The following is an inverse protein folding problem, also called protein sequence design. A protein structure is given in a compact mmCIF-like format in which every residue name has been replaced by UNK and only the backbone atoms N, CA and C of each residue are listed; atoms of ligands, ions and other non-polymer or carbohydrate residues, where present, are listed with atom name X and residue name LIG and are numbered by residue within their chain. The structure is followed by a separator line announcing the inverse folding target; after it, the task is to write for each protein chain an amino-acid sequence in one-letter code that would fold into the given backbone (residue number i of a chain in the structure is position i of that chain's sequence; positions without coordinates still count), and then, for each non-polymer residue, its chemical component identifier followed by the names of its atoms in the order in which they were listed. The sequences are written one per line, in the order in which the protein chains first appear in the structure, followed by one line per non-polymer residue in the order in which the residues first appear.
data_IF_375868913900
#
_entry.id   IF_375868913900
#
_cell.length_a   1.000
_cell.length_b   1.000
_cell.length_c   1.000
_cell.angle_alpha   90.00
_cell.angle_beta   90.00
_cell.angle_gamma   90.00
#
_symmetry.space_group_name_H-M   'P 1'
#
loop_
_entity.id
_entity.type
_entity.pdbx_description
1 polymer ?
#
# COMPACT_ATOMS: atom_id res chain seq x y z
N UNK A 1 11.28 9.78 14.92
CA UNK A 1 10.94 8.49 14.92
C UNK A 1 11.28 7.91 13.56
N UNK A 2 12.61 7.38 12.87
CA UNK A 2 12.10 6.91 11.38
C UNK A 2 11.66 5.84 11.24
N UNK A 3 10.76 6.18 9.72
CA UNK A 3 9.83 4.83 9.62
C UNK A 3 10.92 3.48 9.88
N UNK A 4 10.02 2.48 10.17
CA UNK A 4 10.63 1.42 10.34
C UNK A 4 10.64 0.53 8.69
N UNK A 5 9.97 0.60 7.91
CA UNK A 5 10.05 0.61 6.75
C UNK A 5 11.18 0.78 5.72
N UNK A 6 11.32 1.91 6.08
CA UNK A 6 12.62 2.72 5.28
C UNK A 6 14.52 1.95 6.01
N UNK A 7 13.73 1.78 7.44
CA UNK A 7 15.43 1.04 8.11
C UNK A 7 15.50 -0.09 7.35
N UNK A 8 14.00 -1.01 7.65
CA UNK A 8 14.17 -2.29 6.79
C UNK A 8 14.86 -2.36 5.14
N UNK A 9 14.41 -1.27 5.12
CA UNK A 9 14.69 -1.14 3.21
C UNK A 9 15.83 -1.09 2.93
N UNK A 10 16.83 0.13 4.18
CA UNK A 10 18.17 1.02 4.48
C UNK A 10 19.15 -0.69 4.16
N UNK A 11 18.60 -1.55 5.64
CA UNK A 11 19.90 -2.69 5.75
C UNK A 11 19.52 -3.37 4.31
N UNK A 12 18.27 -3.76 3.76
CA UNK A 12 18.13 -4.63 3.04
C UNK A 12 18.90 -4.92 1.85
N UNK A 13 18.58 -3.23 1.39
CA UNK A 13 19.73 -2.86 -0.03
C UNK A 13 21.47 -2.68 0.57
N UNK A 14 21.33 -2.27 1.95
CA UNK A 14 23.00 -2.43 2.13
C UNK A 14 23.72 -4.01 2.27
N UNK A 15 22.66 -4.81 2.70
CA UNK A 15 23.64 -6.38 2.67
C UNK A 15 24.21 -6.81 1.30
N UNK A 16 23.74 -6.20 0.63
CA UNK A 16 23.64 -6.30 -1.41
C UNK A 16 24.90 -5.81 -1.62
N UNK A 17 25.07 -4.58 -0.85
CA UNK A 17 26.66 -3.67 -1.35
C UNK A 17 28.14 -4.66 -1.07
N UNK A 18 28.75 -4.00 -2.34
CA UNK A 18 30.23 -4.65 -1.92
C UNK A 18 30.75 -4.55 -0.86
N UNK A 19 30.50 -3.05 -0.01
CA UNK A 19 31.05 -2.99 1.44
C UNK A 19 31.14 -3.85 2.51
N UNK A 20 29.60 -4.46 2.84
CA UNK A 20 28.84 -5.25 3.88
C UNK A 20 29.71 -6.55 2.71
N UNK A 21 29.80 -7.01 2.28
CA UNK A 21 30.35 -7.96 1.33
C UNK A 21 31.75 -8.10 2.35
N UNK A 22 32.95 -6.98 2.10
CA UNK A 22 33.93 -6.61 2.83
C UNK A 22 33.95 -6.65 4.39
N UNK A 23 32.82 -7.01 5.00
CA UNK A 23 32.61 -6.87 6.75
C UNK A 23 32.50 -5.77 7.21
N UNK A 24 31.89 -4.48 6.47
CA UNK A 24 31.27 -3.08 7.01
C UNK A 24 29.65 -3.27 7.14
N UNK A 25 29.44 -3.44 8.43
CA UNK A 25 27.92 -2.86 8.86
C UNK A 25 27.81 -1.22 8.16
N UNK A 26 26.48 -1.23 8.04
CA UNK A 26 25.90 0.32 7.66
C UNK A 26 26.10 0.81 8.48
N UNK A 27 26.26 1.07 10.14
CA UNK A 27 26.53 1.96 10.81
C UNK A 27 28.49 2.53 11.08
N UNK A 28 29.28 1.30 10.88
CA UNK A 28 30.27 1.40 10.40
C UNK A 28 30.51 2.55 9.62
N UNK A 29 30.10 2.25 8.16
CA UNK A 29 29.67 2.91 6.87
C UNK A 29 29.04 4.03 7.12
N UNK A 30 28.57 4.79 7.92
CA UNK A 30 28.05 6.34 8.40
C UNK A 30 29.15 6.86 9.48
N UNK A 31 29.28 6.31 10.48
CA UNK A 31 30.85 6.75 10.78
C UNK A 31 32.24 6.93 9.76
N UNK A 32 32.64 6.33 8.91
CA UNK A 32 33.45 6.30 8.00
C UNK A 32 33.21 7.84 6.93
N UNK A 33 32.09 7.58 6.47
CA UNK A 33 31.40 8.15 4.94
C UNK A 33 30.47 8.75 5.46
N UNK A 34 30.13 10.03 6.77
CA UNK A 34 28.61 10.55 7.03
C UNK A 34 27.88 10.78 5.68
N UNK A 35 28.16 11.28 4.44
CA UNK A 35 27.51 12.18 3.79
C UNK A 35 27.30 11.23 2.55
N UNK A 36 27.98 10.42 1.65
CA UNK A 36 27.61 9.33 1.06
C UNK A 36 26.52 8.10 1.95
N UNK A 37 26.61 7.88 3.48
CA UNK A 37 25.40 7.00 4.00
C UNK A 37 24.63 7.85 3.98
N UNK A 38 24.36 9.33 3.91
CA UNK A 38 22.85 10.23 3.73
C UNK A 38 22.61 10.06 2.32
N UNK A 39 22.95 9.83 1.50
CA UNK A 39 22.99 10.12 -0.03
C UNK A 39 21.98 8.17 -0.25
N UNK A 40 22.74 7.83 0.40
CA UNK A 40 22.43 6.10 -0.08
C UNK A 40 20.95 6.03 0.76
N UNK A 41 20.56 6.58 2.29
CA UNK A 41 19.38 6.53 2.98
C UNK A 41 18.33 7.64 2.55
N UNK A 42 18.88 8.76 1.88
CA UNK A 42 17.76 9.35 0.91
C UNK A 42 17.56 8.58 -0.63
N UNK A 43 18.42 8.08 -1.13
CA UNK A 43 18.22 7.11 -2.66
C UNK A 43 16.94 5.87 -1.79
N UNK A 44 17.36 5.30 -1.14
CA UNK A 44 16.21 4.06 -0.60
C UNK A 44 14.75 4.85 -0.12
N UNK A 45 14.83 5.77 0.23
CA UNK A 45 13.66 6.65 0.70
C UNK A 45 13.02 7.14 -0.31
N UNK A 46 13.46 7.36 -1.53
CA UNK A 46 12.78 8.11 -2.75
C UNK A 46 12.67 6.85 -3.64
N UNK A 47 13.30 5.77 -3.18
CA UNK A 47 13.14 4.21 -4.73
C UNK A 47 11.94 3.71 -3.14
N UNK A 48 11.52 3.87 -2.06
CA UNK A 48 9.98 3.38 -1.49
C UNK A 48 9.52 3.94 -1.90
N UNK A 49 9.18 5.37 -1.85
CA UNK A 49 7.91 6.22 -2.17
C UNK A 49 7.73 6.29 -3.91
N UNK A 50 8.53 5.84 -4.72
CA UNK A 50 8.36 5.66 -6.04
C UNK A 50 7.55 4.65 -6.13
N UNK A 51 8.15 3.43 -5.93
CA UNK A 51 7.51 1.42 -5.82
C UNK A 51 6.06 1.82 -5.25
N UNK A 52 5.81 2.85 -3.93
CA UNK A 52 4.65 2.74 -3.46
C UNK A 52 3.53 3.51 -4.17
N UNK A 53 3.91 4.70 -5.07
CA UNK A 53 3.29 5.41 -6.44
C UNK A 53 3.06 4.52 -7.21
N UNK A 54 4.03 3.61 -7.57
CA UNK A 54 3.77 2.70 -8.73
C UNK A 54 2.67 1.36 -8.38
N UNK A 55 2.68 1.12 -7.25
CA UNK A 55 2.16 -0.09 -6.74
C UNK A 55 0.31 0.00 -6.94
N UNK A 56 -0.22 1.65 -7.04
CA UNK A 56 -1.34 1.80 -6.85
C UNK A 56 -2.01 1.69 -8.23
N UNK A 57 -2.94 1.33 -9.40
CA UNK A 57 -3.41 0.88 -10.01
C UNK A 57 -4.76 1.60 -10.15
N UNK A 58 -4.78 2.17 -11.43
CA UNK A 58 -6.65 2.42 -11.61
C UNK A 58 -7.69 2.12 -11.58
N UNK A 59 -8.70 1.77 -10.38
CA UNK A 59 -9.63 1.02 -9.70
C UNK A 59 -10.27 0.32 -11.21
N UNK A 60 -10.44 1.56 -11.74
CA UNK A 60 -11.00 0.29 -13.47
C UNK A 60 -10.40 -0.65 -14.05
N UNK A 61 -9.13 -0.87 -13.70
CA UNK A 61 -8.30 -2.50 -13.44
C UNK A 61 -8.36 -3.04 -12.76
N UNK A 62 -9.47 -2.86 -11.64
CA UNK A 62 -9.43 -3.51 -10.49
C UNK A 62 -10.29 -5.39 -10.59
N UNK A 63 -9.86 -6.41 -9.94
CA UNK A 63 -10.71 -7.65 -10.38
C UNK A 63 -12.03 -7.31 -9.91
N UNK A 64 -13.17 -7.74 -10.85
CA UNK A 64 -14.44 -7.79 -10.57
C UNK A 64 -15.09 -9.08 -10.03
N UNK A 65 -14.61 -9.82 -9.51
CA UNK A 65 -14.76 -11.41 -9.36
C UNK A 65 -14.56 -11.50 -8.30
N UNK A 66 -15.10 -10.66 -6.91
CA UNK A 66 -15.21 -10.86 -5.57
C UNK A 66 -13.56 -11.13 -5.05
N UNK A 67 -12.46 -10.97 -5.67
CA UNK A 67 -11.10 -10.56 -4.69
C UNK A 67 -10.95 -9.43 -4.27
N UNK A 68 -10.62 -10.06 -3.29
CA UNK A 68 -10.50 -8.32 -1.89
C UNK A 68 -9.31 -7.68 -2.40
N UNK A 69 -9.18 -6.08 -2.44
CA UNK A 69 -8.54 -5.09 -3.02
C UNK A 69 -8.18 -4.35 -1.91
N UNK A 70 -7.33 -3.60 -1.62
CA UNK A 70 -6.94 -2.28 -0.85
C UNK A 70 -7.41 -1.12 -1.91
N UNK A 71 -8.49 -0.64 -1.30
CA UNK A 71 -8.53 0.80 -2.43
C UNK A 71 -8.14 1.88 -1.56
N UNK A 72 -8.09 3.32 -1.91
CA UNK A 72 -7.76 4.58 -1.81
C UNK A 72 -9.00 5.31 -1.76
N UNK A 73 -9.85 6.14 -1.01
CA UNK A 73 -10.75 6.73 -1.21
C UNK A 73 -10.09 8.31 -1.47
N UNK A 74 -10.91 8.84 -2.19
CA UNK A 74 -10.88 9.95 -2.61
C UNK A 74 -10.88 11.33 -1.45
N UNK A 75 -9.87 12.15 -1.19
CA UNK A 75 -10.38 13.67 -0.76
C UNK A 75 -11.12 14.26 -0.48
N UNK A 76 -12.60 13.83 -1.12
CA UNK A 76 -13.34 14.91 -2.06
C UNK A 76 -14.50 14.50 -2.25
N UNK A 77 -14.87 12.96 -1.85
CA UNK A 77 -16.17 12.58 -2.34
C UNK A 77 -17.24 13.03 -1.56
N UNK A 78 -17.01 13.74 -0.43
CA UNK A 78 -18.34 14.44 0.34
C UNK A 78 -17.55 15.84 1.02
N UNK A 79 -18.44 16.93 1.22
CA UNK A 79 -18.14 18.01 1.46
C UNK A 79 -18.07 17.57 3.38
N UNK A 80 -17.16 18.54 3.85
CA UNK A 80 -16.49 18.02 5.39
C UNK A 80 -18.01 18.16 6.26
N UNK A 81 -19.36 18.75 6.31
CA UNK A 81 -20.45 18.99 6.23
C UNK A 81 -21.19 17.65 6.61
N UNK A 82 -20.97 17.09 5.56
CA UNK A 82 -21.91 15.91 4.90
C UNK A 82 -21.28 14.70 6.33
N UNK A 83 -22.82 13.81 6.83
CA UNK A 83 -22.82 12.67 7.53
C UNK A 83 -21.17 11.65 6.94
N UNK A 84 -21.04 11.86 5.77
CA UNK A 84 -20.00 10.62 5.03
C UNK A 84 -18.76 11.33 5.23
N UNK A 85 -18.35 12.47 5.11
CA UNK A 85 -16.95 12.87 5.18
C UNK A 85 -15.86 12.05 5.79
N UNK A 86 -16.32 11.35 7.01
CA UNK A 86 -15.70 9.98 7.31
C UNK A 86 -15.09 8.87 6.17
N UNK A 87 -15.46 9.20 4.99
CA UNK A 87 -14.88 8.56 3.94
C UNK A 87 -14.23 8.89 3.07
N UNK A 88 -13.53 10.41 2.77
CA UNK A 88 -12.53 10.85 2.32
C UNK A 88 -11.27 10.34 2.76
N UNK A 89 -10.36 9.89 1.96
CA UNK A 89 -8.83 10.03 2.40
C UNK A 89 -8.45 9.18 3.32
N UNK A 90 -9.82 7.67 2.59
CA UNK A 90 -9.57 6.38 3.52
C UNK A 90 -8.79 5.47 2.38
N UNK A 91 -8.09 4.41 3.53
CA UNK A 91 -7.94 3.41 2.83
C UNK A 91 -8.96 2.47 3.37
N UNK A 92 -9.73 1.15 2.58
CA UNK A 92 -10.24 0.52 2.78
C UNK A 92 -9.99 -0.78 1.73
N UNK A 93 -10.48 -1.66 2.61
CA UNK A 93 -10.45 -3.13 1.71
C UNK A 93 -11.87 -3.71 1.39
N UNK A 94 -11.91 -3.63 -0.11
CA UNK A 94 -13.22 -3.63 -0.72
C UNK A 94 -13.15 -5.04 -1.91
N UNK A 95 -14.45 -5.00 -1.88
CA UNK A 95 -14.81 -5.65 -3.54
C UNK A 95 -15.85 -6.09 -4.05
N UNK A 96 -15.37 -6.28 -5.25
CA UNK A 96 -16.85 -6.09 -6.38
C UNK A 96 -17.64 -7.36 -6.02
N UNK A 97 -18.76 -6.89 -5.98
CA UNK A 97 -20.14 -8.29 -5.98
C UNK A 97 -20.56 -8.94 -6.86
N UNK A 98 -20.09 -8.33 -8.05
CA UNK A 98 -20.03 -8.96 -9.21
C UNK A 98 -21.75 -9.04 -10.19
N UNK A 99 -22.08 -8.50 -10.99
CA UNK A 99 -23.27 -8.30 -11.56
C UNK A 99 -24.30 -9.92 -11.19
N UNK A 100 -25.43 -9.48 -10.53
CA UNK A 100 -26.67 -9.97 -9.52
C UNK A 100 -27.19 -10.65 -10.76
N UNK A 101 -28.11 -11.70 -10.44
CA UNK A 101 -28.94 -12.49 -11.49
C UNK A 101 -29.68 -11.61 -12.75
N UNK A 102 -30.47 -10.60 -11.69
CA UNK A 102 -31.24 -9.46 -12.63
C UNK A 102 -30.44 -8.36 -13.30
N UNK A 103 -29.38 -8.53 -13.79
CA UNK A 103 -28.12 -7.89 -14.34
C UNK A 103 -27.94 -6.58 -13.39
N UNK A 104 -28.22 -6.35 -12.37
CA UNK A 104 -27.62 -5.20 -11.64
C UNK A 104 -26.13 -5.11 -10.76
N UNK A 105 -25.87 -4.56 -11.58
CA UNK A 105 -24.27 -3.98 -10.91
C UNK A 105 -24.28 -3.82 -9.14
N UNK A 106 -23.97 -4.50 -8.59
CA UNK A 106 -23.82 -3.75 -6.74
C UNK A 106 -22.63 -3.13 -6.47
N UNK A 107 -21.57 -2.94 -7.96
CA UNK A 107 -20.56 -2.25 -7.39
C UNK A 107 -19.33 -2.61 -6.22
N UNK A 108 -18.52 -1.74 -5.95
CA UNK A 108 -17.72 -1.72 -4.64
C UNK A 108 -18.57 -2.19 -3.71
N UNK A 109 -17.96 -3.19 -2.70
CA UNK A 109 -18.40 -3.21 -0.82
C UNK A 109 -17.40 -3.39 -0.41
N UNK A 110 -17.58 -2.75 0.91
CA UNK A 110 -16.26 -3.19 1.77
C UNK A 110 -16.02 -4.64 2.15
N UNK A 111 -14.84 -5.00 2.22
CA UNK A 111 -14.74 -6.72 2.51
C UNK A 111 -14.99 -6.76 3.92
N UNK A 112 -16.07 -6.69 4.57
CA UNK A 112 -16.29 -6.70 5.83
C UNK A 112 -18.09 -7.26 5.87
N UNK A 113 -18.27 -7.99 7.05
CA UNK A 113 -19.90 -8.47 7.37
C UNK A 113 -20.90 -7.09 7.62
N UNK A 114 -20.37 -6.08 7.60
CA UNK A 114 -20.97 -4.60 8.15
C UNK A 114 -21.23 -3.96 6.61
N UNK A 115 -22.96 -4.36 5.86
CA UNK A 115 -23.26 -4.19 4.99
C UNK A 115 -22.97 -2.87 4.62
N UNK A 116 -21.85 -2.14 4.01
CA UNK A 116 -21.89 -1.05 3.57
C UNK A 116 -21.63 -1.20 1.52
N UNK A 117 -21.71 -0.80 1.03
CA UNK A 117 -21.70 -1.06 -0.82
C UNK A 117 -22.75 -0.38 -1.45
N UNK A 118 -22.26 -0.31 -3.10
CA UNK A 118 -22.52 0.26 -3.54
C UNK A 118 -21.83 1.25 -4.11
N UNK A 119 -20.59 1.38 -3.54
CA UNK A 119 -19.64 2.32 -4.19
C UNK A 119 -19.03 2.83 -5.21
N UNK A 120 -18.95 3.77 -6.45
CA UNK A 120 -18.87 3.57 -7.93
C UNK A 120 -17.58 3.97 -8.03
N UNK A 121 -16.80 3.38 -8.71
CA UNK A 121 -15.44 3.75 -9.39
C UNK A 121 -14.96 4.96 -9.31
N UNK A 122 -15.68 6.22 -8.92
CA UNK A 122 -15.80 7.72 -9.05
C UNK A 122 -15.07 8.07 -7.66
N UNK A 123 -15.28 7.06 -6.64
CA UNK A 123 -14.88 7.55 -5.01
C UNK A 123 -13.42 7.04 -5.25
N UNK A 124 -12.75 6.62 -5.91
CA UNK A 124 -11.13 5.54 -5.42
C UNK A 124 -10.76 6.01 -6.58
N UNK A 125 -9.38 6.41 -5.96
CA UNK A 125 -8.02 6.96 -6.60
C UNK A 125 -7.22 5.83 -7.35
N UNK A 126 -7.76 4.65 -6.58
CA UNK A 126 -6.91 3.90 -7.10
C UNK A 126 -7.01 2.25 -6.57
N UNK A 127 -6.00 1.22 -6.62
CA UNK A 127 -6.31 0.18 -6.00
C UNK A 127 -4.80 -0.53 -6.08
N UNK A 128 -4.79 -1.53 -4.85
CA UNK A 128 -3.50 -3.07 -4.81
C UNK A 128 -4.19 -3.89 -4.47
N UNK A 129 -3.29 -4.68 -5.03
CA UNK A 129 -3.47 -6.32 -4.50
C UNK A 129 -3.29 -6.25 -2.72
N UNK A 130 -3.71 -6.83 -1.84
CA UNK A 130 -3.52 -6.76 -0.64
C UNK A 130 -2.34 -8.08 -0.62
N UNK A 131 -1.77 -7.46 0.13
CA UNK A 131 -0.15 -8.00 0.61
C UNK A 131 -0.60 -9.56 0.97
N UNK A 132 0.36 -10.44 0.48
CA UNK A 132 0.43 -12.14 0.70
C UNK A 132 0.09 -12.19 2.69
N UNK A 133 -0.81 -13.45 3.08
CA UNK A 133 -1.02 -13.36 4.57
C UNK A 133 0.64 -13.57 4.93
N UNK A 134 0.82 -13.52 6.29
CA UNK A 134 1.69 -13.47 6.69
C UNK A 134 1.92 -15.07 6.76
N UNK A 135 3.30 -15.79 5.93
CA UNK A 135 3.20 -17.45 6.34
C UNK A 135 3.84 -17.74 7.67
N UNK A 136 2.83 -18.20 8.10
CA UNK A 136 3.08 -18.57 9.97
C UNK A 136 3.80 -20.01 9.29
N UNK A 137 4.77 -19.96 10.35
CA UNK A 137 5.62 -21.01 10.79
C UNK A 137 4.45 -21.99 11.67
N UNK A 138 4.17 -22.60 10.66
CA UNK A 138 2.73 -23.58 11.28
C UNK A 138 4.09 -24.78 11.96
N UNK A 139 4.21 -24.77 13.11
CA UNK A 139 4.81 -26.23 13.90
C UNK A 139 3.58 -27.00 13.39
N UNK A 140 3.36 -27.67 12.66
CA UNK A 140 2.35 -28.96 12.75
C UNK A 140 3.47 -30.44 12.95
#
# INVERSE_FOLDING_TARGET
MTDPRIEAAVEAAWSNTFQFKEGISFPQYQNKSPEASAEFHKAITLALAAADAAAWRPIETAPRNRTDILAKTRADIFPDAHNRSGWNDRYVVIRHEGIVNDGFDMGWSVAAPVGYGGMPDEWFVGWQPLPAPPTGGGNG
#
